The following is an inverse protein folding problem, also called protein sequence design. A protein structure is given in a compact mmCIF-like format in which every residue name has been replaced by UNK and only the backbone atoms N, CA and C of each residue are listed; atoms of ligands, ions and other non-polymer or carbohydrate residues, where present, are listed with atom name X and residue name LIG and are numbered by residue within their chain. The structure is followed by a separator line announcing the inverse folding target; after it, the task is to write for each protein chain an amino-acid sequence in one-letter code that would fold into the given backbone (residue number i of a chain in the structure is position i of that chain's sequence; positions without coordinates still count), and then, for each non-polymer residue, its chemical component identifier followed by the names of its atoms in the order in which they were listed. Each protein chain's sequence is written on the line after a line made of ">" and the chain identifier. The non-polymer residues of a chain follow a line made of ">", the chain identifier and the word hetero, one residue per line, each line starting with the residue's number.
data_IF_335280914089
#
_entry.id   IF_335280914089
#
_cell.length_a   1.000
_cell.length_b   1.000
_cell.length_c   1.000
_cell.angle_alpha   90.00
_cell.angle_beta   90.00
_cell.angle_gamma   90.00
#
_symmetry.space_group_name_H-M   'P 1'
#
loop_
_entity.id
_entity.type
_entity.pdbx_description
1 polymer ?
#
# COMPACT_ATOMS: atom_id res chain seq x y z
N UNK A 1 -25.64 -3.60 19.36
CA UNK A 1 -25.38 -3.20 17.60
C UNK A 1 -24.02 -3.90 17.45
N UNK A 2 -23.92 -4.89 16.24
CA UNK A 2 -23.11 -5.42 15.98
C UNK A 2 -22.19 -4.61 14.81
N UNK A 3 -20.93 -3.64 14.48
CA UNK A 3 -20.93 -3.27 13.89
C UNK A 3 -20.32 -3.47 12.70
N UNK A 4 -20.64 -3.83 11.54
CA UNK A 4 -20.25 -4.81 10.25
C UNK A 4 -19.46 -3.99 9.77
N UNK A 5 -17.92 -5.15 10.41
CA UNK A 5 -16.84 -4.38 10.02
C UNK A 5 -16.97 -5.13 8.41
N UNK A 6 -17.28 -3.61 7.56
CA UNK A 6 -16.91 -4.60 5.91
C UNK A 6 -15.42 -5.04 5.68
N UNK A 7 -15.86 -5.79 5.73
CA UNK A 7 -14.17 -6.94 5.72
C UNK A 7 -13.99 -6.22 4.11
N UNK A 8 -13.16 -4.81 4.19
CA UNK A 8 -13.08 -4.23 2.66
C UNK A 8 -11.61 -4.73 2.21
N UNK A 9 -11.39 -6.16 1.89
CA UNK A 9 -10.19 -6.45 0.62
C UNK A 9 -9.27 -6.29 1.01
N UNK A 10 -8.64 -7.55 1.85
CA UNK A 10 -7.18 -8.35 2.65
C UNK A 10 -6.75 -8.86 1.04
N UNK A 11 -6.50 -7.67 0.03
CA UNK A 11 -5.93 -8.01 -1.20
C UNK A 11 -4.94 -7.12 -1.58
N UNK A 12 -4.30 -5.89 -1.01
CA UNK A 12 -3.59 -4.90 -1.08
C UNK A 12 -3.01 -4.38 0.14
N UNK A 13 -1.48 -4.46 -0.13
CA UNK A 13 -0.87 -3.96 0.88
C UNK A 13 -0.37 -2.32 1.18
N UNK A 14 -0.30 -1.64 -0.03
CA UNK A 14 -0.47 -0.03 -0.25
C UNK A 14 -1.87 0.18 -0.36
N UNK A 15 -2.04 1.20 0.19
CA UNK A 15 -3.40 1.71 0.14
C UNK A 15 -3.00 3.28 0.19
N UNK A 16 -4.22 4.00 -0.44
CA UNK A 16 -4.09 5.92 -0.51
C UNK A 16 -5.44 6.52 0.75
N UNK A 17 -5.00 7.34 1.09
CA UNK A 17 -5.65 8.13 2.08
C UNK A 17 -5.25 9.30 1.66
N UNK A 18 -6.32 10.47 2.46
CA UNK A 18 -6.33 11.84 1.94
C UNK A 18 -6.03 11.99 3.98
N UNK A 19 -5.22 12.44 4.02
CA UNK A 19 -4.98 13.75 5.47
C UNK A 19 -5.68 14.92 5.39
N UNK A 20 -6.85 15.07 6.03
CA UNK A 20 -7.76 16.00 5.73
C UNK A 20 -6.72 17.45 6.50
N UNK A 21 -6.04 17.21 7.35
CA UNK A 21 -4.99 18.91 8.07
C UNK A 21 -4.25 19.14 7.22
N UNK A 22 -3.52 18.14 6.67
CA UNK A 22 -1.97 18.17 5.55
C UNK A 22 -2.75 18.94 4.12
N UNK A 23 -4.13 18.37 3.81
CA UNK A 23 -4.86 18.27 2.34
C UNK A 23 -3.93 17.72 1.51
N UNK A 24 -3.72 16.64 1.80
CA UNK A 24 -2.40 15.93 1.17
C UNK A 24 -2.65 14.24 1.27
N UNK A 25 -2.41 13.43 -0.07
CA UNK A 25 -2.89 12.26 -0.19
C UNK A 25 -1.65 11.41 -0.24
N UNK A 26 -1.72 10.52 0.92
CA UNK A 26 -0.82 9.74 1.84
C UNK A 26 -0.67 8.39 0.85
N UNK A 27 0.40 7.61 0.88
CA UNK A 27 0.63 5.86 0.31
C UNK A 27 0.79 5.15 1.83
N UNK A 28 0.17 4.30 2.29
CA UNK A 28 0.50 4.00 3.24
C UNK A 28 0.56 2.34 3.57
N UNK A 29 1.44 1.82 4.14
CA UNK A 29 1.91 0.14 4.26
C UNK A 29 1.12 -0.12 5.40
N UNK A 30 -0.01 -1.35 4.97
CA UNK A 30 -0.82 -1.94 5.49
C UNK A 30 -0.05 -2.75 6.58
N UNK A 31 0.85 -3.40 6.25
CA UNK A 31 2.00 -4.25 7.10
C UNK A 31 3.16 -3.61 8.20
N UNK A 32 3.16 -2.80 7.59
CA UNK A 32 4.61 -1.83 8.42
C UNK A 32 3.50 -1.10 9.65
N UNK A 33 2.76 -0.86 10.63
CA UNK A 33 2.00 -0.17 11.48
C UNK A 33 1.82 1.13 11.01
N UNK A 34 0.90 0.72 9.67
CA UNK A 34 0.52 1.85 8.76
C UNK A 34 1.67 3.15 8.41
N UNK A 35 3.03 2.82 8.49
CA UNK A 35 3.74 3.30 7.72
C UNK A 35 3.46 4.37 6.68
N UNK A 36 3.62 5.91 6.82
CA UNK A 36 3.52 6.17 5.57
C UNK A 36 4.67 6.45 4.70
N UNK A 37 4.50 6.28 2.89
CA UNK A 37 5.74 5.84 2.48
C UNK A 37 5.87 7.04 1.01
N UNK A 38 4.71 7.62 1.17
CA UNK A 38 4.72 8.42 -0.29
C UNK A 38 3.77 9.50 0.48
N UNK A 39 4.03 11.05 0.27
CA UNK A 39 2.50 12.18 -0.04
C UNK A 39 3.01 12.99 -0.68
N UNK A 40 1.70 13.39 -0.90
CA UNK A 40 1.61 13.87 -2.75
C UNK A 40 0.44 15.00 -2.55
N UNK A 41 0.20 16.12 -3.36
CA UNK A 41 -0.79 16.87 -3.21
C UNK A 41 -2.34 16.63 -4.01
N UNK A 42 -2.04 15.39 -5.35
CA UNK A 42 -2.92 15.09 -6.00
C UNK A 42 -3.10 13.71 -5.73
N UNK A 43 -4.67 13.20 -6.00
CA UNK A 43 -4.76 11.37 -6.03
C UNK A 43 -4.17 10.58 -6.85
N UNK A 44 -3.58 11.45 -8.12
CA UNK A 44 -2.92 10.42 -9.48
C UNK A 44 -2.03 9.79 -8.98
N UNK A 45 -0.63 10.61 -8.66
CA UNK A 45 0.69 10.44 -8.21
C UNK A 45 0.36 9.24 -6.96
N UNK A 46 -0.32 9.70 -6.09
CA UNK A 46 -0.51 8.85 -5.30
C UNK A 46 -0.96 7.05 -5.80
N UNK A 47 -1.75 7.19 -5.80
CA UNK A 47 -2.69 5.84 -6.51
C UNK A 47 -1.66 5.15 -7.79
N UNK A 48 -1.02 5.80 -8.35
CA UNK A 48 0.32 5.07 -9.73
C UNK A 48 1.69 4.91 -8.17
N UNK A 49 2.26 5.55 -7.30
CA UNK A 49 2.67 5.29 -6.45
C UNK A 49 2.20 3.42 -5.63
N UNK A 50 1.40 3.62 -4.93
CA UNK A 50 0.80 2.48 -3.97
C UNK A 50 0.72 1.53 -5.37
N UNK A 51 0.21 1.34 -6.50
CA UNK A 51 0.01 0.45 -7.76
C UNK A 51 1.63 -0.25 -7.40
N UNK A 52 2.48 0.75 -7.95
CA UNK A 52 4.27 0.35 -8.31
C UNK A 52 4.71 -0.31 -6.90
N UNK A 53 4.56 -0.29 -5.51
CA UNK A 53 5.26 0.01 -4.80
C UNK A 53 4.09 -1.91 -4.57
N UNK A 54 2.90 -2.28 -4.44
CA UNK A 54 1.95 -3.37 -4.50
C UNK A 54 2.98 -4.25 -5.78
N UNK A 55 3.41 -3.78 -6.96
CA UNK A 55 3.71 -4.71 -7.86
C UNK A 55 5.27 -5.08 -7.50
N UNK A 56 6.21 -3.95 -6.89
CA UNK A 56 7.62 -4.03 -6.34
C UNK A 56 7.34 -5.41 -5.10
N UNK A 57 6.64 -5.32 -4.25
CA UNK A 57 6.05 -6.15 -3.05
C UNK A 57 5.56 -7.69 -3.24
N UNK A 58 4.52 -7.60 -4.62
CA UNK A 58 4.71 -9.25 -4.99
C UNK A 58 5.63 -9.92 -6.30
N UNK A 59 6.55 -9.04 -6.61
CA UNK A 59 7.79 -9.25 -7.28
C UNK A 59 8.78 -9.85 -6.48
N UNK A 60 8.90 -9.07 -5.53
CA UNK A 60 10.55 -9.38 -4.64
C UNK A 60 10.27 -9.73 -3.30
N UNK A 61 8.95 -9.62 -3.20
CA UNK A 61 8.53 -9.91 -1.14
C UNK A 61 8.98 -8.39 -0.20
N UNK A 62 8.94 -9.24 1.11
CA UNK A 62 8.72 -7.82 1.98
C UNK A 62 10.61 -7.56 1.80
N UNK A 63 11.57 -8.09 1.52
CA UNK A 63 12.67 -8.26 1.66
C UNK A 63 13.31 -7.83 0.47
N UNK A 64 12.73 -7.27 -0.81
CA UNK A 64 13.21 -7.38 -2.11
C UNK A 64 14.14 -8.14 -2.65
N UNK A 65 14.32 -9.55 -2.31
CA UNK A 65 14.98 -10.47 -2.86
C UNK A 65 13.82 -10.98 -4.00
N UNK A 66 14.89 -11.59 -4.54
CA UNK A 66 14.18 -12.17 -6.14
C UNK A 66 13.32 -13.64 -5.51
N UNK A 67 11.96 -13.57 -5.77
CA UNK A 67 12.10 -15.29 -5.78
C UNK A 67 12.40 -16.08 -6.80
N UNK A 68 13.88 -16.22 -7.03
CA UNK A 68 14.04 -17.01 -7.66
C UNK A 68 13.54 -18.39 -7.83
N UNK A 69 12.36 -18.69 -8.61
CA UNK A 69 11.77 -19.89 -9.04
C UNK A 69 13.47 -20.53 -8.90
N UNK A 70 13.68 -21.48 -7.51
CA UNK A 70 14.92 -22.60 -7.38
C UNK A 70 14.33 -23.71 -7.80
N UNK A 71 14.03 -24.16 -9.40
CA UNK A 71 13.52 -25.50 -10.07
C UNK A 71 14.58 -26.06 -9.68
N UNK A 72 14.10 -26.70 -8.42
CA UNK A 72 15.14 -28.24 -8.51
C UNK A 72 14.05 -29.42 -9.02
#
# INVERSE_FOLDING_TARGET
>A
MKTKAIRNRINMRYSVQYDRVRETWEVVDALGAEQTVGIHNDQAPAVFQAEAEEQRWRRFGPSGETFALVAF
#
